data_IF_344307284077
#
_entry.id   IF_344307284077
#
_cell.length_a   1.000
_cell.length_b   1.000
_cell.length_c   1.000
_cell.angle_alpha   90.00
_cell.angle_beta   90.00
_cell.angle_gamma   90.00
#
_symmetry.space_group_name_H-M   'P 1'
#
loop_
_entity.id
_entity.type
_entity.pdbx_description
1 polymer ?
#
# COMPACT_ATOMS: atom_id res chain seq x y z
N UNK A 1 23.84 -0.49 25.62
CA UNK A 1 22.83 -0.55 24.81
C UNK A 1 22.96 1.27 23.94
N UNK A 2 22.96 2.31 25.16
CA UNK A 2 23.11 3.72 24.47
C UNK A 2 24.53 3.74 24.08
N UNK A 3 25.81 3.19 24.70
CA UNK A 3 27.03 3.64 23.79
C UNK A 3 27.41 3.07 22.33
N UNK A 4 26.84 2.61 21.76
CA UNK A 4 26.59 1.96 20.55
C UNK A 4 25.83 3.25 19.73
N UNK A 5 24.44 4.29 20.27
CA UNK A 5 23.97 4.58 19.41
C UNK A 5 24.94 5.69 19.59
N UNK A 6 25.54 6.71 20.75
CA UNK A 6 26.30 7.22 20.27
C UNK A 6 27.57 7.51 19.49
N UNK A 7 28.14 6.23 19.29
CA UNK A 7 28.71 6.13 18.46
C UNK A 7 28.92 6.03 16.92
N UNK A 8 27.24 5.34 16.86
CA UNK A 8 27.07 5.76 15.37
C UNK A 8 26.36 7.14 15.30
N UNK A 9 25.99 8.03 16.16
CA UNK A 9 26.08 9.23 15.97
C UNK A 9 27.15 9.94 15.53
N UNK A 10 28.46 9.71 15.63
CA UNK A 10 29.91 10.01 15.39
C UNK A 10 30.54 9.97 13.92
N UNK A 11 29.23 9.29 13.21
CA UNK A 11 30.12 8.64 12.01
C UNK A 11 30.07 10.14 11.27
N UNK A 12 30.89 10.15 10.40
CA UNK A 12 31.02 11.34 9.59
C UNK A 12 29.65 11.80 7.91
N UNK A 13 29.36 10.59 8.12
CA UNK A 13 28.26 10.18 7.15
C UNK A 13 26.76 11.17 8.04
N UNK A 14 26.91 10.44 9.26
CA UNK A 14 25.83 11.07 10.19
C UNK A 14 25.53 12.51 10.59
N UNK A 15 27.20 13.18 10.64
CA UNK A 15 26.80 14.33 10.92
C UNK A 15 27.05 15.26 9.62
N UNK A 16 27.30 14.69 8.12
CA UNK A 16 26.97 15.52 7.07
C UNK A 16 25.34 15.59 6.74
N UNK A 17 24.73 14.52 7.20
CA UNK A 17 23.15 14.35 6.63
C UNK A 17 22.46 15.35 7.92
N UNK A 18 23.06 15.64 9.15
CA UNK A 18 23.12 17.14 10.14
C UNK A 18 23.59 18.02 9.81
N UNK A 19 24.20 18.51 9.10
CA UNK A 19 24.84 19.52 8.49
C UNK A 19 23.94 20.36 7.70
N UNK A 20 22.99 21.30 8.59
CA UNK A 20 21.84 22.38 7.59
C UNK A 20 22.66 22.98 7.10
N UNK A 21 22.47 22.62 5.98
CA UNK A 21 22.86 23.18 5.08
C UNK A 21 21.43 24.59 5.06
N UNK A 22 22.09 25.57 5.50
CA UNK A 22 20.81 26.77 5.46
C UNK A 22 20.53 27.37 4.34
N UNK A 23 20.35 26.86 2.56
CA UNK A 23 20.01 26.98 1.66
C UNK A 23 18.70 25.96 1.48
N UNK A 24 18.25 25.39 2.17
CA UNK A 24 17.06 24.73 2.28
C UNK A 24 15.79 25.59 2.37
N UNK A 25 15.83 26.48 1.28
CA UNK A 25 14.83 27.86 1.20
C UNK A 25 13.72 26.88 1.78
N UNK A 26 12.86 28.06 2.23
CA UNK A 26 11.35 27.07 2.92
C UNK A 26 10.40 26.70 2.27
N UNK A 27 10.65 26.76 0.82
CA UNK A 27 9.78 26.13 0.53
C UNK A 27 9.71 24.45 0.01
N UNK A 28 11.39 24.07 0.18
CA UNK A 28 11.82 22.80 0.09
C UNK A 28 10.82 21.67 1.50
N UNK A 29 11.46 22.88 2.70
CA UNK A 29 10.65 22.47 4.14
C UNK A 29 9.00 21.93 3.79
N UNK A 30 8.49 23.08 3.32
CA UNK A 30 7.28 22.75 3.44
C UNK A 30 6.48 21.71 2.36
N UNK A 31 7.36 21.47 1.37
CA UNK A 31 6.77 20.65 0.04
C UNK A 31 7.03 19.48 0.76
N UNK A 32 8.23 19.15 1.71
CA UNK A 32 8.84 17.57 2.02
C UNK A 32 7.32 17.37 3.23
N UNK A 33 7.05 18.34 4.17
CA UNK A 33 6.16 18.09 4.95
C UNK A 33 4.72 17.90 4.83
N UNK A 34 4.61 18.41 3.85
CA UNK A 34 3.08 18.26 2.98
C UNK A 34 2.96 17.15 2.51
N UNK A 35 3.71 17.05 1.64
CA UNK A 35 3.76 15.65 0.70
C UNK A 35 3.83 14.57 0.95
N UNK A 36 4.91 14.22 2.22
CA UNK A 36 4.63 13.25 2.94
C UNK A 36 3.24 13.11 3.78
N UNK A 37 2.89 14.21 4.93
CA UNK A 37 1.73 14.48 5.30
C UNK A 37 0.40 13.99 4.49
N UNK A 38 0.27 14.22 3.37
CA UNK A 38 -0.81 13.73 2.23
C UNK A 38 -1.14 12.73 1.94
N UNK A 39 0.16 11.86 1.84
CA UNK A 39 0.30 10.27 1.57
C UNK A 39 0.11 9.91 2.59
N UNK A 40 0.58 10.03 3.92
CA UNK A 40 -0.02 9.10 4.85
C UNK A 40 -1.50 9.65 5.39
N UNK A 41 -1.28 10.59 5.13
CA UNK A 41 -3.76 10.87 5.23
C UNK A 41 -4.00 9.64 4.10
N UNK A 42 -3.58 9.72 3.24
CA UNK A 42 -3.88 8.98 2.10
C UNK A 42 -4.27 7.78 2.05
N UNK A 43 -2.89 7.09 2.89
CA UNK A 43 -2.64 5.67 3.24
C UNK A 43 -3.82 5.21 4.80
N UNK A 44 -4.09 6.18 5.56
CA UNK A 44 -4.82 6.54 6.06
C UNK A 44 -6.57 6.15 6.42
N UNK A 45 -6.68 7.04 5.11
CA UNK A 45 -8.18 6.72 4.35
C UNK A 45 -7.81 5.76 3.93
N UNK A 46 -7.40 4.97 3.09
CA UNK A 46 -7.21 3.77 2.14
C UNK A 46 -7.59 2.78 3.20
N UNK A 47 -6.66 2.87 4.52
CA UNK A 47 -6.62 1.65 5.35
C UNK A 47 -8.08 1.12 6.14
N UNK A 48 -8.68 2.39 6.74
CA UNK A 48 -9.77 2.49 7.18
C UNK A 48 -10.99 1.85 5.88
N UNK A 49 -11.02 2.48 4.89
CA UNK A 49 -12.07 1.96 4.09
C UNK A 49 -12.10 0.78 4.23
N UNK A 50 -10.83 -0.02 3.43
CA UNK A 50 -10.70 -1.31 3.15
C UNK A 50 -10.83 -2.17 4.42
N UNK A 51 -11.09 -1.75 5.93
CA UNK A 51 -11.55 -2.43 6.83
C UNK A 51 -13.61 -2.56 6.79
N UNK A 52 -13.94 -1.69 6.38
CA UNK A 52 -15.37 -1.72 6.84
C UNK A 52 -16.24 -2.06 5.52
N UNK A 53 -15.93 -2.38 4.31
CA UNK A 53 -16.21 -2.66 3.37
C UNK A 53 -15.91 -3.73 2.37
N UNK A 54 -16.52 -4.48 1.90
CA UNK A 54 -16.00 -6.00 1.00
C UNK A 54 -15.38 -5.13 0.00
N UNK A 55 -13.74 -5.77 -0.26
CA UNK A 55 -12.94 -5.12 -1.19
C UNK A 55 -12.68 -5.48 -2.63
N UNK A 56 -13.63 -6.40 -2.86
CA UNK A 56 -13.84 -6.81 -4.30
C UNK A 56 -15.42 -7.61 -4.38
N UNK A 57 -16.59 -7.79 -4.75
CA UNK A 57 -17.36 -8.35 -5.45
C UNK A 57 -17.54 -9.54 -6.33
N UNK A 58 -16.63 -10.61 -6.07
CA UNK A 58 -17.01 -11.46 -7.05
C UNK A 58 -18.11 -12.17 -8.01
N UNK A 59 -18.47 -12.85 -9.08
CA UNK A 59 -19.28 -13.45 -9.34
C UNK A 59 -19.22 -14.62 -9.60
N UNK A 60 -20.73 -15.50 -8.61
CA UNK A 60 -19.96 -16.55 -8.14
C UNK A 60 -21.49 -17.95 -8.68
N UNK A 61 -21.40 -18.83 -9.40
CA UNK A 61 -22.43 -19.83 -9.83
C UNK A 61 -23.37 -20.03 -8.88
N UNK A 62 -24.73 -20.28 -9.50
CA UNK A 62 -26.42 -20.07 -8.81
C UNK A 62 -26.06 -21.04 -7.38
N UNK A 63 -25.47 -22.34 -8.02
CA UNK A 63 -25.38 -23.22 -6.75
C UNK A 63 -24.57 -23.04 -5.51
N UNK A 64 -23.49 -21.92 -5.57
CA UNK A 64 -22.83 -21.64 -4.56
C UNK A 64 -23.14 -20.12 -3.91
N UNK A 65 -24.03 -19.79 -4.31
CA UNK A 65 -24.71 -18.56 -3.44
C UNK A 65 -24.74 -18.09 -1.93
N UNK A 66 -24.35 -19.40 -1.54
CA UNK A 66 -24.62 -19.13 -0.07
C UNK A 66 -23.64 -18.38 0.68
N UNK A 67 -24.01 -17.47 1.75
CA UNK A 67 -23.48 -16.59 2.12
C UNK A 67 -21.81 -16.76 2.94
N UNK A 68 -21.71 -17.70 2.84
CA UNK A 68 -20.37 -18.80 3.27
C UNK A 68 -18.86 -18.90 2.26
N UNK A 69 -19.74 -19.27 1.11
CA UNK A 69 -18.96 -19.08 -0.07
C UNK A 69 -18.48 -17.72 -0.57
N UNK A 70 -19.50 -17.10 -0.65
CA UNK A 70 -19.43 -16.03 -1.07
C UNK A 70 -17.85 -15.01 -0.76
N UNK A 71 -18.76 -14.82 0.75
CA UNK A 71 -17.30 -14.44 1.92
C UNK A 71 -15.78 -15.03 1.47
N UNK A 72 -15.95 -16.02 1.30
CA UNK A 72 -14.38 -16.76 0.97
C UNK A 72 -14.18 -16.57 -0.25
N UNK A 73 -15.51 -16.64 -1.27
CA UNK A 73 -14.32 -16.33 -2.77
C UNK A 73 -14.13 -14.55 -3.03
N UNK A 74 -15.05 -13.57 -2.33
CA UNK A 74 -14.27 -12.47 -2.33
C UNK A 74 -12.77 -12.24 -1.37
N UNK A 75 -12.77 -13.22 -0.29
CA UNK A 75 -11.31 -12.72 0.04
C UNK A 75 -10.63 -13.65 -0.31
N UNK A 76 -10.85 -14.37 -1.10
CA UNK A 76 -9.95 -15.13 -2.68
C UNK A 76 -9.20 -14.65 -3.66
N UNK A 77 -10.18 -13.78 -4.29
CA UNK A 77 -10.17 -13.26 -5.17
C UNK A 77 -9.44 -11.82 -4.94
N UNK A 78 -9.33 -11.39 -3.75
CA UNK A 78 -8.58 -9.98 -3.02
C UNK A 78 -7.52 -10.38 -2.95
N UNK A 79 -6.94 -11.84 -2.31
CA UNK A 79 -5.52 -11.83 -2.18
C UNK A 79 -5.27 -12.46 -3.17
N UNK A 80 -5.52 -13.41 -4.30
CA UNK A 80 -4.83 -13.81 -5.40
C UNK A 80 -4.89 -12.90 -6.84
N UNK A 81 -4.21 -13.14 -7.00
CA UNK A 81 -3.90 -11.67 -8.39
C UNK A 81 -4.75 -12.00 -9.45
N UNK A 82 -4.98 -10.87 -10.29
CA UNK A 82 -6.57 -10.80 -10.68
C UNK A 82 -5.70 -10.08 -11.94
N UNK A 83 -6.46 -10.90 -13.40
CA UNK A 83 -5.68 -10.01 -14.39
C UNK A 83 -7.13 -9.24 -15.47
N UNK A 84 -7.32 -8.25 -16.47
CA UNK A 84 -8.29 -7.82 -16.80
C UNK A 84 -8.55 -8.99 -18.59
N UNK A 85 -9.58 -9.35 -18.96
CA UNK A 85 -10.14 -9.25 -20.34
C UNK A 85 -10.82 -8.87 -21.05
N UNK A 86 -10.56 -8.21 -22.17
CA UNK A 86 -11.76 -7.87 -23.22
C UNK A 86 -12.86 -8.62 -23.46
N UNK A 87 -14.13 -8.60 -23.06
CA UNK A 87 -15.16 -8.83 -23.36
C UNK A 87 -15.39 -9.50 -24.78
N UNK A 88 -14.50 -9.36 -25.83
CA UNK A 88 -14.74 -10.25 -27.00
C UNK A 88 -13.51 -11.53 -26.86
N UNK A 89 -12.96 -11.76 -25.88
CA UNK A 89 -11.61 -12.64 -25.90
C UNK A 89 -12.28 -13.63 -24.48
N UNK A 90 -11.87 -15.18 -25.39
CA UNK A 90 -12.22 -16.31 -24.68
C UNK A 90 -11.09 -16.40 -23.64
N UNK A 91 -10.67 -16.55 -22.34
CA UNK A 91 -9.74 -16.87 -21.46
C UNK A 91 -8.59 -17.78 -21.85
N UNK A 92 -7.77 -17.70 -21.81
CA UNK A 92 -6.63 -18.33 -22.10
C UNK A 92 -7.30 -20.30 -21.22
N UNK A 93 -7.36 -20.81 -21.64
CA UNK A 93 -7.48 -22.15 -21.26
C UNK A 93 -6.03 -22.96 -20.69
N UNK A 94 -5.67 -23.16 -19.43
CA UNK A 94 -4.81 -24.05 -19.30
C UNK A 94 -4.39 -25.09 -19.99
N UNK A 95 -3.83 -24.83 -21.18
CA UNK A 95 -3.80 -26.31 -21.75
C UNK A 95 -2.76 -27.34 -20.98
N UNK A 96 -2.96 -28.49 -20.18
CA UNK A 96 -2.41 -28.93 -19.29
C UNK A 96 -1.68 -29.99 -20.20
#
# INVERSE_FOLDING_TARGET
MGSLINELFKLPLVTRLRASDNDDEHVDRLNHRYTVGFILCGVFITSTTSFVTNRISCWLPAELKHSSYIKYAERYCWISNTYYIHSNVTPPHSDE
#
